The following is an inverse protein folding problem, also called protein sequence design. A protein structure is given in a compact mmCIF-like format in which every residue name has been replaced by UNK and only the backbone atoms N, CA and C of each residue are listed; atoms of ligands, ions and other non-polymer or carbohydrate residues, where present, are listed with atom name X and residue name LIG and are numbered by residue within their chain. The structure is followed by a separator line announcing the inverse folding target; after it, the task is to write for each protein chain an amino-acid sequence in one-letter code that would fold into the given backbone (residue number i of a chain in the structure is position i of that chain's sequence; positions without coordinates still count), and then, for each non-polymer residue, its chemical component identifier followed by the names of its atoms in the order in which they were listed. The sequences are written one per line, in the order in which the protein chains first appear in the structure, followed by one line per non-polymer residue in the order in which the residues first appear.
data_IF_902570624272
#
_entry.id   IF_902570624272
#
_cell.length_a   1.000
_cell.length_b   1.000
_cell.length_c   1.000
_cell.angle_alpha   90.00
_cell.angle_beta   90.00
_cell.angle_gamma   90.00
#
_symmetry.space_group_name_H-M   'P 1'
#
loop_
_entity.id
_entity.type
_entity.pdbx_description
1 polymer ?
#
# COMPACT_ATOMS: atom_id res chain seq x y z
N UNK A 1 8.80 -10.39 1.31
CA UNK A 1 9.90 -9.76 1.16
C UNK A 1 10.28 -8.45 1.27
N UNK A 2 9.17 -7.66 0.53
CA UNK A 2 9.21 -6.10 0.52
C UNK A 2 9.26 -5.84 2.03
N UNK A 3 7.98 -5.66 2.68
CA UNK A 3 8.21 -5.90 3.95
C UNK A 3 9.04 -5.80 4.89
N UNK A 4 10.56 -6.79 4.53
CA UNK A 4 11.62 -7.21 5.20
C UNK A 4 13.06 -6.00 4.59
N UNK A 5 12.42 -5.55 3.27
CA UNK A 5 13.26 -4.67 2.78
C UNK A 5 13.17 -3.51 3.42
N UNK A 6 11.51 -2.61 2.97
CA UNK A 6 11.31 -1.64 4.00
C UNK A 6 11.35 -1.54 5.35
N UNK A 7 11.38 -2.88 6.25
CA UNK A 7 11.91 -2.75 7.47
C UNK A 7 13.36 -2.40 7.85
N UNK A 8 14.05 -3.57 6.99
CA UNK A 8 15.71 -3.63 7.11
C UNK A 8 16.21 -2.03 6.74
N UNK A 9 15.46 -1.73 5.65
CA UNK A 9 16.62 0.02 4.95
C UNK A 9 15.55 1.60 5.76
N UNK A 10 14.35 0.86 6.64
CA UNK A 10 14.58 2.08 7.64
C UNK A 10 15.46 1.80 8.96
N UNK A 11 15.46 0.74 9.23
CA UNK A 11 15.98 0.52 10.20
C UNK A 11 17.22 0.73 10.37
N UNK A 12 18.14 0.75 9.26
CA UNK A 12 19.63 0.88 8.66
C UNK A 12 19.73 2.20 8.20
N UNK A 13 18.74 2.99 8.05
CA UNK A 13 19.17 5.21 7.45
C UNK A 13 18.76 5.57 8.97
N UNK A 14 17.90 4.88 9.62
CA UNK A 14 17.26 5.82 11.04
C UNK A 14 18.85 5.19 12.51
N UNK A 15 18.56 4.32 11.98
CA UNK A 15 19.96 3.52 13.41
C UNK A 15 21.25 4.65 12.84
N UNK A 16 21.39 5.12 11.69
CA UNK A 16 22.27 5.61 11.25
C UNK A 16 23.69 4.41 10.85
N UNK A 17 23.31 3.28 10.90
CA UNK A 17 24.05 2.37 9.70
C UNK A 17 24.26 2.44 8.24
N UNK A 18 23.41 2.79 7.57
CA UNK A 18 23.54 3.62 6.15
C UNK A 18 23.50 4.76 6.27
N UNK A 19 24.89 5.03 5.42
CA UNK A 19 24.96 7.20 5.52
C UNK A 19 23.63 7.53 4.70
N UNK A 20 23.56 8.78 5.25
CA UNK A 20 22.22 9.42 4.74
C UNK A 20 22.15 10.62 4.62
N UNK A 21 23.54 11.26 4.32
CA UNK A 21 23.65 12.13 4.11
C UNK A 21 23.16 13.56 3.43
N UNK A 22 22.59 13.26 3.09
CA UNK A 22 21.28 14.30 2.00
C UNK A 22 20.05 14.19 2.91
N UNK A 23 19.83 12.99 3.71
CA UNK A 23 18.51 13.13 4.60
C UNK A 23 18.15 13.69 6.03
N UNK A 24 17.29 14.54 6.05
CA UNK A 24 16.80 15.03 7.10
C UNK A 24 16.17 14.06 8.26
N UNK A 25 15.99 14.26 9.88
CA UNK A 25 15.84 13.50 10.69
C UNK A 25 14.27 12.81 9.95
N UNK A 26 13.62 11.92 10.56
CA UNK A 26 12.37 11.35 10.53
C UNK A 26 11.44 12.10 11.28
N UNK A 27 11.02 13.47 11.02
CA UNK A 27 9.74 13.66 11.23
C UNK A 27 8.35 13.70 10.49
N UNK A 28 7.26 13.05 11.34
CA UNK A 28 5.99 13.19 10.67
C UNK A 28 4.73 14.01 11.30
N UNK A 29 5.64 14.82 12.17
CA UNK A 29 4.67 16.00 13.02
C UNK A 29 4.46 17.12 11.87
N UNK A 30 5.56 17.44 11.52
CA UNK A 30 5.97 18.69 9.73
C UNK A 30 5.43 18.15 8.62
N UNK A 31 4.76 19.01 7.80
CA UNK A 31 5.26 18.55 5.96
C UNK A 31 6.54 18.49 5.82
N UNK A 32 7.48 20.16 6.40
CA UNK A 32 9.02 19.99 6.24
C UNK A 32 9.79 19.09 6.92
N UNK A 33 9.62 18.01 7.64
CA UNK A 33 9.72 17.13 8.51
C UNK A 33 9.43 15.82 7.41
N UNK A 34 7.96 15.36 6.75
CA UNK A 34 7.67 14.31 5.96
C UNK A 34 9.22 14.65 4.64
N UNK A 35 8.86 15.85 3.93
CA UNK A 35 10.13 16.63 2.69
C UNK A 35 11.42 15.96 3.08
N UNK A 36 11.41 16.52 4.37
CA UNK A 36 13.27 16.16 4.70
C UNK A 36 13.70 14.63 4.71
N UNK A 37 12.64 13.91 5.25
CA UNK A 37 12.76 12.20 4.76
C UNK A 37 12.85 11.95 3.36
N UNK A 38 11.92 12.99 2.33
CA UNK A 38 12.06 11.99 0.98
C UNK A 38 13.21 12.95 0.28
N UNK A 39 13.67 14.09 0.83
CA UNK A 39 14.84 14.60 -0.12
C UNK A 39 16.38 13.92 -0.16
N UNK A 40 16.25 12.46 0.03
CA UNK A 40 17.41 11.66 -0.15
C UNK A 40 16.72 10.30 -0.98
N UNK A 41 17.85 10.03 -1.81
CA UNK A 41 17.02 8.80 -2.87
C UNK A 41 17.15 7.64 -1.91
N UNK A 42 17.41 7.57 -0.70
CA UNK A 42 17.42 6.09 0.52
C UNK A 42 15.69 6.38 0.75
N UNK A 43 15.68 7.74 1.66
CA UNK A 43 14.21 8.09 1.83
C UNK A 43 13.16 7.92 0.74
N UNK A 44 12.97 8.31 -0.55
CA UNK A 44 12.73 7.80 -1.59
C UNK A 44 12.61 6.25 -1.72
N UNK A 45 13.61 5.60 -1.57
CA UNK A 45 13.52 4.22 -2.04
C UNK A 45 12.75 3.58 -0.78
N UNK A 46 12.97 3.73 0.56
CA UNK A 46 12.08 3.31 1.38
C UNK A 46 10.65 3.32 1.22
N UNK A 47 10.23 5.02 1.21
CA UNK A 47 8.41 5.23 0.46
C UNK A 47 8.27 4.49 -0.27
N UNK A 48 8.78 4.74 -1.62
CA UNK A 48 8.60 3.65 -2.60
C UNK A 48 7.98 2.36 -2.08
N UNK A 49 9.09 1.79 -1.68
CA UNK A 49 8.94 -0.11 -1.10
C UNK A 49 7.73 0.03 -0.02
N UNK A 50 7.49 0.74 0.41
CA UNK A 50 6.18 0.58 1.55
C UNK A 50 5.14 0.92 0.83
N UNK A 51 4.91 1.74 -0.66
CA UNK A 51 4.03 1.89 -1.00
C UNK A 51 3.65 0.58 -1.94
N UNK A 52 4.33 0.23 -2.70
CA UNK A 52 4.47 -1.09 -3.50
C UNK A 52 3.97 -2.51 -2.09
N UNK A 53 5.11 -2.32 -1.03
CA UNK A 53 4.31 -3.52 -0.09
C UNK A 53 2.95 -3.53 0.38
N UNK A 54 2.14 -2.20 0.62
CA UNK A 54 1.22 -1.55 1.03
C UNK A 54 -0.26 -2.21 -0.17
N UNK A 55 0.71 -1.71 -0.99
CA UNK A 55 -0.55 -1.96 -2.22
C UNK A 55 -1.00 -3.25 -2.77
N UNK A 56 0.30 -3.82 -2.51
CA UNK A 56 0.17 -5.63 -3.49
C UNK A 56 -0.55 -5.98 -1.90
N UNK A 57 -0.41 -5.86 -0.70
CA UNK A 57 -1.27 -6.60 0.25
C UNK A 57 -2.69 -6.42 0.44
N UNK A 58 -3.21 -4.83 0.27
CA UNK A 58 -4.51 -4.77 -0.17
C UNK A 58 -5.07 -5.50 -1.23
N UNK A 59 -4.08 -5.24 -2.74
CA UNK A 59 -4.89 -6.25 -3.77
C UNK A 59 -4.74 -7.33 -3.27
N UNK A 60 -3.98 -7.98 -2.65
CA UNK A 60 -4.21 -9.58 -2.30
C UNK A 60 -4.97 -9.94 -1.53
N UNK A 61 -5.58 -8.85 -0.37
CA UNK A 61 -6.82 -9.29 0.29
C UNK A 61 -8.05 -8.57 -0.57
N UNK A 62 -8.17 -7.61 -1.77
CA UNK A 62 -9.09 -7.46 -2.48
C UNK A 62 -9.34 -8.80 -3.37
N UNK A 63 -8.38 -9.46 -3.99
CA UNK A 63 -8.78 -10.65 -4.62
C UNK A 63 -9.12 -11.72 -4.07
N UNK A 64 -9.24 -11.95 -2.38
CA UNK A 64 -9.43 -13.29 -1.76
C UNK A 64 -10.83 -12.85 -1.49
N UNK A 65 -10.92 -10.68 -0.95
CA UNK A 65 -12.55 -11.07 -0.46
C UNK A 65 -13.26 -10.94 -1.34
N UNK A 66 -13.13 -10.68 -3.00
CA UNK A 66 -13.83 -10.83 -4.19
C UNK A 66 -14.14 -11.75 -4.21
N UNK A 67 -12.93 -13.63 -4.07
CA UNK A 67 -13.48 -14.70 -4.32
C UNK A 67 -14.58 -15.24 -3.54
N UNK A 68 -14.03 -14.63 -2.31
CA UNK A 68 -15.17 -14.76 -1.19
C UNK A 68 -16.65 -14.79 -1.46
N UNK A 69 -16.82 -13.48 -2.40
CA UNK A 69 -18.06 -12.73 -2.90
C UNK A 69 -18.56 -13.19 -4.06
N UNK A 70 -17.82 -14.21 -4.71
CA UNK A 70 -18.07 -14.93 -6.37
C UNK A 70 -18.21 -13.38 -6.94
N UNK A 71 -17.30 -12.63 -6.90
CA UNK A 71 -16.98 -11.27 -7.71
C UNK A 71 -16.48 -11.70 -8.94
N UNK A 72 -16.73 -11.35 -10.16
CA UNK A 72 -16.32 -11.37 -11.68
C UNK A 72 -14.47 -11.26 -11.89
N UNK A 73 -13.93 -11.76 -12.18
CA UNK A 73 -12.41 -11.71 -12.14
C UNK A 73 -12.24 -10.74 -13.03
N UNK A 74 -13.24 -9.97 -14.33
CA UNK A 74 -13.52 -8.71 -15.48
C UNK A 74 -13.33 -7.64 -14.31
N UNK A 75 -14.45 -7.68 -13.09
CA UNK A 75 -15.05 -6.53 -12.17
C UNK A 75 -13.40 -6.14 -11.49
N UNK A 76 -12.87 -7.48 -10.54
CA UNK A 76 -11.81 -7.13 -9.60
C UNK A 76 -10.85 -6.92 -10.60
N UNK A 77 -10.35 -7.01 -11.94
CA UNK A 77 -9.14 -6.53 -12.87
C UNK A 77 -8.97 -5.25 -12.48
N UNK A 78 -9.88 -4.23 -12.85
CA UNK A 78 -9.70 -2.52 -12.82
C UNK A 78 -9.73 -1.84 -11.84
N UNK A 79 -10.11 -2.75 -10.45
CA UNK A 79 -9.80 -2.48 -8.78
C UNK A 79 -8.68 -2.46 -8.56
N UNK A 80 -8.13 -4.07 -8.67
CA UNK A 80 -6.56 -4.22 -8.43
C UNK A 80 -5.55 -3.88 -9.38
N UNK A 81 -5.87 -3.15 -10.44
CA UNK A 81 -5.01 -1.98 -11.92
C UNK A 81 -5.22 -0.84 -10.50
N UNK A 82 -6.18 -0.34 -10.01
CA UNK A 82 -6.32 1.11 -9.47
C UNK A 82 -5.82 0.97 -8.04
N UNK A 83 -5.59 -0.21 -7.31
CA UNK A 83 -4.88 -0.52 -5.97
C UNK A 83 -3.47 -0.78 -6.49
N UNK A 84 -2.84 -1.29 -7.58
CA UNK A 84 -1.51 -0.91 -7.47
C UNK A 84 -0.72 0.33 -7.99
N UNK A 85 -1.85 0.90 -8.83
CA UNK A 85 -1.37 2.06 -9.46
C UNK A 85 -1.33 3.54 -7.93
N UNK A 86 -2.57 3.25 -7.32
CA UNK A 86 -3.06 4.38 -6.35
C UNK A 86 -4.24 3.60 -5.01
N UNK A 87 -3.10 2.36 -4.19
CA UNK A 87 -3.40 1.91 -3.15
C UNK A 87 -4.71 1.96 -2.43
N UNK A 88 -4.91 3.54 -1.96
CA UNK A 88 -6.23 3.52 -1.15
C UNK A 88 -7.16 4.32 -2.01
N UNK A 89 -7.28 4.60 -2.94
CA UNK A 89 -8.36 4.48 -4.24
C UNK A 89 -8.72 3.26 -4.42
N UNK A 90 -7.88 2.45 -5.42
CA UNK A 90 -8.52 1.15 -5.46
C UNK A 90 -9.49 0.44 -4.10
N UNK A 91 -8.90 0.50 -2.97
CA UNK A 91 -9.01 0.34 -1.76
C UNK A 91 -10.83 0.93 -1.42
N UNK A 92 -10.86 1.79 -1.65
CA UNK A 92 -12.59 2.71 -1.51
C UNK A 92 -12.95 2.09 -2.93
N UNK A 93 -12.59 2.22 -4.03
CA UNK A 93 -13.62 1.41 -5.04
C UNK A 93 -14.00 0.07 -4.10
N UNK A 94 -13.10 -0.97 -4.03
CA UNK A 94 -13.34 -2.10 -3.64
C UNK A 94 -14.77 -2.32 -2.20
N UNK A 95 -14.28 -1.29 -1.38
CA UNK A 95 -15.14 -0.90 -0.20
C UNK A 95 -16.66 -0.65 -0.52
N UNK A 96 -16.79 0.33 -2.03
CA UNK A 96 -18.41 0.19 -2.12
C UNK A 96 -18.79 -0.76 -2.90
N UNK A 97 -17.85 -1.76 -3.52
CA UNK A 97 -18.40 -2.51 -4.33
C UNK A 97 -18.90 -4.07 -3.32
N UNK A 98 -18.37 -3.97 -2.73
CA UNK A 98 -17.74 -5.12 -1.84
C UNK A 98 -19.80 -5.56 -1.22
N UNK A 99 -20.18 -4.20 -0.84
CA UNK A 99 -21.55 -4.72 -0.09
C UNK A 99 -22.83 -4.61 -0.60
N UNK A 100 -22.78 -4.46 -1.59
CA UNK A 100 -23.95 -5.16 -2.76
C UNK A 100 -23.36 -6.43 -2.99
N UNK A 101 -22.29 -6.70 -3.61
CA UNK A 101 -22.13 -8.41 -3.58
C UNK A 101 -21.95 -9.35 -2.40
N UNK A 102 -21.85 -9.02 -1.26
CA UNK A 102 -22.37 -9.46 0.43
C UNK A 102 -23.85 -9.62 0.45
N UNK A 103 -24.53 -9.40 0.01
CA UNK A 103 -26.48 -8.87 -0.38
C UNK A 103 -26.90 -9.55 -0.88
N UNK A 104 -25.79 -10.05 -2.08
CA UNK A 104 -26.02 -11.16 -3.69
C UNK A 104 -26.19 -12.33 -3.07
N UNK A 105 -25.13 -12.63 -2.43
CA UNK A 105 -24.49 -13.80 -2.17
C UNK A 105 -25.47 -14.19 -1.18
N UNK A 106 -25.90 -13.73 -0.16
CA UNK A 106 -26.80 -13.63 1.19
C UNK A 106 -28.34 -14.34 0.68
N UNK A 107 -28.72 -13.98 -0.68
CA UNK A 107 -29.84 -13.71 -1.41
C UNK A 107 -30.42 -15.30 -1.90
N UNK A 108 -29.40 -15.77 -2.63
CA UNK A 108 -29.23 -17.21 -2.95
C UNK A 108 -28.84 -18.46 -2.09
N UNK A 109 -29.11 -18.10 -0.52
CA UNK A 109 -28.55 -19.00 0.28
C UNK A 109 -30.15 -18.98 0.89
#
# INVERSE_FOLDING_TARGET
LLCLIYAAAMIGVVSGFIPNPEGGGADFTTIEGVQAIFASRAGVTIGWTHYLAFDLFVGLWIARDGDAKTVSRLVQAPILLATFLAGPLGLLIWLIVREPAARETGRFR
#
